data_IF_935795990001
#
_entry.id   IF_935795990001
#
_cell.length_a   1.000
_cell.length_b   1.000
_cell.length_c   1.000
_cell.angle_alpha   90.00
_cell.angle_beta   90.00
_cell.angle_gamma   90.00
#
_symmetry.space_group_name_H-M   'P 1'
#
loop_
_entity.id
_entity.type
_entity.pdbx_description
1 polymer ?
#
# COMPACT_ATOMS: atom_id res chain seq x y z
N UNK A 1 -2.12 -10.70 -33.10
CA UNK A 1 -1.12 -9.94 -32.76
C UNK A 1 0.06 -9.96 -33.72
N UNK A 2 0.69 -9.13 -34.27
CA UNK A 2 2.11 -9.33 -35.10
C UNK A 2 3.18 -10.01 -33.76
N UNK A 3 3.71 -9.75 -34.71
CA UNK A 3 5.42 -10.12 -33.69
C UNK A 3 6.13 -8.74 -33.16
N UNK A 4 5.59 -7.68 -33.88
CA UNK A 4 6.35 -6.16 -33.50
C UNK A 4 5.63 -5.93 -32.25
N UNK A 5 4.26 -6.28 -32.22
CA UNK A 5 3.26 -6.05 -30.97
C UNK A 5 3.59 -6.78 -29.90
N UNK A 6 3.79 -7.63 -29.92
CA UNK A 6 4.29 -8.65 -29.04
C UNK A 6 5.77 -8.07 -28.38
N UNK A 7 6.16 -7.90 -29.38
CA UNK A 7 7.66 -7.44 -28.64
C UNK A 7 7.43 -5.91 -28.01
N UNK A 8 6.81 -5.14 -28.55
CA UNK A 8 6.22 -3.86 -28.04
C UNK A 8 5.30 -3.24 -26.59
N UNK A 9 4.60 -4.81 -26.69
CA UNK A 9 4.08 -5.41 -25.30
C UNK A 9 4.76 -5.39 -24.37
N UNK A 10 5.80 -6.43 -24.88
CA UNK A 10 6.62 -6.68 -23.77
C UNK A 10 7.75 -5.97 -23.33
N UNK A 11 8.05 -5.28 -23.61
CA UNK A 11 9.03 -3.61 -23.61
C UNK A 11 8.54 -2.84 -23.02
N UNK A 12 7.08 -2.67 -22.98
CA UNK A 12 6.40 -1.56 -22.29
C UNK A 12 6.10 -2.41 -20.76
N UNK A 13 6.02 -3.46 -20.61
CA UNK A 13 5.40 -4.33 -19.65
C UNK A 13 6.59 -4.29 -18.57
N UNK A 14 7.96 -4.64 -19.43
CA UNK A 14 9.26 -4.73 -18.55
C UNK A 14 10.00 -3.39 -18.49
N UNK A 15 9.64 -2.67 -19.26
CA UNK A 15 10.39 -1.51 -19.46
C UNK A 15 9.65 0.05 -19.27
N UNK A 16 8.70 0.36 -18.85
CA UNK A 16 7.48 1.39 -18.72
C UNK A 16 8.64 2.84 -19.03
N UNK A 17 9.52 2.67 -18.22
CA UNK A 17 10.37 4.10 -18.30
C UNK A 17 10.76 4.47 -19.81
N UNK A 18 10.83 3.89 -20.76
CA UNK A 18 11.44 3.93 -21.54
C UNK A 18 10.54 4.97 -22.58
N UNK A 19 9.36 4.55 -22.71
CA UNK A 19 7.98 5.51 -23.08
C UNK A 19 7.25 6.74 -21.79
N UNK A 20 7.23 6.56 -20.76
CA UNK A 20 6.82 7.42 -19.67
C UNK A 20 7.26 8.72 -19.87
N UNK A 21 6.07 9.71 -19.39
CA UNK A 21 6.10 11.08 -18.79
C UNK A 21 6.68 11.19 -17.65
N UNK A 22 7.41 11.64 -17.18
CA UNK A 22 7.57 12.13 -15.25
C UNK A 22 7.18 13.16 -14.85
N UNK A 23 6.61 13.46 -13.92
CA UNK A 23 6.19 15.12 -13.35
C UNK A 23 6.53 15.05 -12.19
N UNK A 24 7.15 15.94 -11.73
CA UNK A 24 7.30 15.99 -10.16
C UNK A 24 6.32 17.15 -9.15
N UNK A 25 6.00 16.39 -8.23
CA UNK A 25 4.90 17.10 -7.30
C UNK A 25 5.48 16.76 -6.14
N UNK A 26 6.19 18.10 -5.32
CA UNK A 26 6.61 18.10 -4.23
C UNK A 26 7.98 16.93 -4.06
N UNK A 27 7.80 16.22 -2.69
CA UNK A 27 9.14 15.18 -3.07
C UNK A 27 8.52 14.13 -3.68
N UNK A 28 7.40 13.57 -4.84
CA UNK A 28 6.76 12.46 -5.72
C UNK A 28 7.48 13.04 -6.81
N UNK A 29 7.70 11.62 -7.43
CA UNK A 29 7.83 11.97 -8.89
C UNK A 29 6.71 10.83 -9.41
N UNK A 30 5.81 11.35 -10.30
CA UNK A 30 4.99 10.60 -11.16
C UNK A 30 5.05 9.94 -12.59
N UNK A 31 5.30 9.08 -12.39
CA UNK A 31 5.48 8.59 -14.20
C UNK A 31 4.24 8.12 -14.94
N UNK A 32 4.12 8.40 -15.40
CA UNK A 32 2.85 7.74 -16.43
C UNK A 32 2.88 7.84 -17.96
N UNK A 33 2.65 6.81 -18.85
CA UNK A 33 2.66 7.02 -19.81
C UNK A 33 1.81 7.97 -20.62
N UNK A 34 2.16 8.79 -22.08
CA UNK A 34 1.46 9.99 -22.10
C UNK A 34 0.23 10.16 -22.04
N UNK A 35 -0.35 9.04 -22.43
CA UNK A 35 -1.81 9.84 -22.42
C UNK A 35 -2.63 9.38 -21.03
N UNK A 36 -2.14 9.32 -20.39
CA UNK A 36 -2.64 9.28 -19.00
C UNK A 36 -1.99 10.37 -17.85
N UNK A 37 -1.08 11.05 -18.08
CA UNK A 37 -0.70 11.98 -17.61
C UNK A 37 -1.69 12.93 -16.79
N UNK A 38 -2.37 12.85 -17.31
CA UNK A 38 -3.90 13.41 -16.46
C UNK A 38 -4.15 13.16 -15.52
N UNK A 39 -3.53 11.99 -15.00
CA UNK A 39 -4.23 10.89 -13.94
C UNK A 39 -3.29 11.60 -12.75
N UNK A 40 -2.13 11.52 -13.13
CA UNK A 40 -1.36 12.06 -12.00
C UNK A 40 -1.44 13.07 -10.21
N UNK A 41 -2.95 13.63 -10.97
CA UNK A 41 -3.06 14.67 -9.48
C UNK A 41 -3.87 13.75 -8.77
N UNK A 42 -5.12 12.73 -9.29
CA UNK A 42 -5.23 12.06 -8.69
C UNK A 42 -4.93 11.15 -7.63
N UNK A 43 -3.79 10.52 -8.60
CA UNK A 43 -2.44 9.89 -7.60
C UNK A 43 -2.18 10.59 -6.72
N UNK A 44 -1.59 11.58 -6.73
CA UNK A 44 -0.98 12.59 -5.99
C UNK A 44 -2.08 12.90 -4.59
N UNK A 45 -3.10 12.77 -5.14
CA UNK A 45 -4.27 13.26 -3.71
C UNK A 45 -4.14 11.91 -2.29
N UNK A 46 -3.97 10.71 -2.79
CA UNK A 46 -4.03 9.54 -1.97
C UNK A 46 -2.51 9.67 -2.07
N UNK A 47 -1.68 9.80 -2.42
CA UNK A 47 -0.39 9.73 -1.60
C UNK A 47 0.10 10.66 -0.63
N UNK A 48 -0.40 12.02 -0.95
CA UNK A 48 -0.13 13.20 0.21
C UNK A 48 -0.97 12.78 1.20
N UNK A 49 -2.29 12.45 0.92
CA UNK A 49 -2.80 11.92 2.23
C UNK A 49 -2.05 10.73 3.13
N UNK A 50 -1.55 9.58 2.28
CA UNK A 50 -1.23 8.55 3.42
C UNK A 50 0.37 8.87 3.70
N UNK A 51 0.82 9.54 2.96
CA UNK A 51 2.14 10.25 3.45
C UNK A 51 2.26 11.32 4.71
N UNK A 52 0.82 12.20 4.48
CA UNK A 52 0.05 12.85 6.09
C UNK A 52 0.78 12.42 7.21
N UNK A 53 0.12 10.74 7.05
CA UNK A 53 0.05 10.06 8.59
C UNK A 53 1.02 9.64 8.60
N UNK A 54 2.62 9.41 7.91
CA UNK A 54 3.56 8.84 8.23
C UNK A 54 4.47 9.90 8.77
N UNK A 55 5.51 8.80 10.24
CA UNK A 55 6.64 9.79 11.18
C UNK A 55 7.57 9.75 10.04
N UNK A 56 8.58 10.22 10.97
CA UNK A 56 10.01 10.04 10.60
C UNK A 56 10.64 10.84 9.85
N UNK A 57 11.18 10.29 8.61
CA UNK A 57 11.50 10.81 7.28
C UNK A 57 10.42 10.27 6.04
N UNK A 58 9.57 9.29 6.42
CA UNK A 58 8.86 8.91 5.61
C UNK A 58 8.02 9.87 5.21
N UNK A 59 7.86 10.83 5.69
CA UNK A 59 6.83 11.32 5.34
C UNK A 59 7.62 12.97 4.26
N UNK A 60 8.70 12.84 3.87
CA UNK A 60 9.13 13.85 3.52
C UNK A 60 10.56 13.14 2.48
N UNK A 61 9.93 11.70 2.08
CA UNK A 61 11.64 10.35 1.12
C UNK A 61 10.75 10.81 -0.02
N UNK A 62 11.85 10.79 -0.88
CA UNK A 62 12.02 11.13 -1.86
C UNK A 62 11.29 9.50 -2.90
N UNK A 63 10.15 9.69 -3.83
CA UNK A 63 9.41 8.51 -3.92
C UNK A 63 9.47 8.40 -5.59
N UNK A 64 8.86 7.34 -6.06
CA UNK A 64 8.69 7.11 -7.66
C UNK A 64 7.41 6.74 -7.78
N UNK A 65 6.15 7.56 -8.14
CA UNK A 65 4.52 6.87 -8.96
C UNK A 65 5.05 6.32 -10.08
N UNK A 66 4.74 5.01 -10.09
CA UNK A 66 5.07 4.47 -11.95
C UNK A 66 3.66 3.65 -12.52
N UNK A 67 3.34 4.35 -13.49
CA UNK A 67 2.07 3.34 -14.14
C UNK A 67 2.78 2.08 -14.55
N UNK A 68 1.90 0.98 -14.51
CA UNK A 68 2.54 -0.25 -15.04
C UNK A 68 1.27 -0.50 -15.94
N UNK A 69 1.69 -1.60 -16.86
CA UNK A 69 0.53 -2.20 -17.60
C UNK A 69 1.49 -3.70 -17.85
N UNK A 70 0.21 -4.74 -17.87
CA UNK A 70 0.90 -6.03 -18.23
C UNK A 70 0.22 -6.41 -19.64
N UNK A 71 0.94 -6.17 -20.35
CA UNK A 71 0.39 -7.25 -21.09
C UNK A 71 1.17 -7.40 -22.59
N UNK A 72 1.82 -8.49 -21.80
CA UNK A 72 2.30 -9.87 -22.27
C UNK A 72 1.44 -11.04 -22.63
N UNK A 73 0.36 -10.71 -21.45
CA UNK A 73 -0.27 -12.08 -21.80
C UNK A 73 -2.04 -11.35 -22.45
N UNK A 74 -1.93 -10.30 -23.04
CA UNK A 74 -3.21 -9.68 -23.39
C UNK A 74 -3.36 -8.73 -22.48
N UNK A 75 -4.97 -7.48 -22.90
CA UNK A 75 -5.08 -6.61 -22.16
C UNK A 75 -5.98 -6.60 -21.73
N UNK A 76 -7.01 -7.72 -21.72
CA UNK A 76 -8.52 -8.18 -20.72
C UNK A 76 -7.92 -8.46 -19.71
N UNK A 77 -6.80 -9.11 -18.97
CA UNK A 77 -6.85 -9.06 -17.47
C UNK A 77 -6.43 -8.12 -16.22
N UNK A 78 -6.73 -8.44 -15.30
CA UNK A 78 -6.43 -7.53 -14.33
C UNK A 78 -4.96 -7.99 -13.46
N UNK A 79 -3.73 -7.60 -13.96
CA UNK A 79 -2.65 -8.14 -13.97
C UNK A 79 -2.18 -7.90 -12.19
N UNK A 80 -1.68 -8.97 -11.44
CA UNK A 80 -0.58 -8.58 -10.21
C UNK A 80 0.49 -8.32 -11.30
N UNK A 81 1.41 -6.89 -10.27
CA UNK A 81 2.66 -7.00 -11.24
C UNK A 81 3.73 -7.46 -10.46
N UNK A 82 4.84 -7.68 -10.99
CA UNK A 82 5.74 -8.37 -9.72
C UNK A 82 6.33 -6.90 -8.89
N UNK A 83 6.77 -7.42 -7.86
CA UNK A 83 7.43 -6.14 -7.10
C UNK A 83 8.55 -5.37 -7.08
N UNK A 84 8.50 -4.55 -7.61
CA UNK A 84 9.63 -3.40 -7.63
C UNK A 84 10.79 -3.95 -6.26
N UNK A 85 12.02 -4.18 -6.54
CA UNK A 85 13.04 -3.92 -5.53
C UNK A 85 13.43 -2.49 -5.55
N UNK A 86 13.20 -1.67 -6.02
CA UNK A 86 13.68 -0.03 -6.43
C UNK A 86 13.61 0.24 -5.06
N UNK A 87 13.97 1.11 -4.68
CA UNK A 87 13.46 2.36 -3.36
C UNK A 87 12.64 3.01 -3.75
N UNK A 88 11.71 3.36 -2.81
CA UNK A 88 10.61 4.14 -2.90
C UNK A 88 9.75 3.81 -4.10
N UNK A 89 9.96 3.09 -5.16
CA UNK A 89 9.12 3.01 -6.64
C UNK A 89 7.57 2.75 -5.44
N UNK A 90 6.77 2.90 -6.18
CA UNK A 90 5.32 2.69 -5.79
C UNK A 90 4.33 2.41 -7.20
N UNK A 91 3.48 1.18 -7.61
CA UNK A 91 2.98 0.71 -8.54
C UNK A 91 1.70 1.51 -8.47
N UNK A 92 1.24 2.02 -9.85
CA UNK A 92 -0.14 2.72 -10.35
C UNK A 92 -0.31 1.33 -11.33
N UNK A 93 -1.68 0.94 -11.46
CA UNK A 93 -2.09 0.58 -12.58
C UNK A 93 -2.82 1.12 -13.55
N UNK A 94 -3.41 0.87 -14.79
CA UNK A 94 -3.92 1.65 -15.86
C UNK A 94 -5.54 1.50 -15.30
N UNK A 95 -5.76 0.98 -14.40
CA UNK A 95 -7.50 1.23 -13.94
C UNK A 95 -7.28 2.37 -12.99
N UNK A 96 -8.40 3.08 -12.38
CA UNK A 96 -8.06 4.12 -11.05
C UNK A 96 -10.03 4.55 -10.65
N UNK A 97 -9.71 4.40 -9.57
CA UNK A 97 -10.90 4.96 -8.85
C UNK A 97 -12.22 3.77 -8.13
N UNK A 98 -12.66 3.73 -7.36
CA UNK A 98 -13.62 2.15 -6.61
C UNK A 98 -12.08 1.63 -5.80
N UNK A 99 -12.22 0.49 -5.73
CA UNK A 99 -11.34 -0.45 -5.04
C UNK A 99 -9.84 -0.25 -5.50
N UNK A 100 -9.54 0.51 -6.48
CA UNK A 100 -8.07 0.91 -6.67
C UNK A 100 -7.83 1.67 -6.34
N UNK A 101 -8.54 3.05 -5.46
CA UNK A 101 -7.79 3.71 -4.79
C UNK A 101 -7.19 3.21 -3.22
N UNK A 102 -7.61 2.37 -2.91
CA UNK A 102 -7.64 1.78 -1.33
C UNK A 102 -6.09 0.77 -1.49
N UNK A 103 -6.36 -0.12 -2.74
CA UNK A 103 -5.09 -0.64 -3.13
C UNK A 103 -4.06 -0.26 -3.52
N UNK A 104 -3.54 0.78 -4.24
CA UNK A 104 -2.79 1.63 -4.79
C UNK A 104 -2.12 2.43 -2.90
N UNK A 105 -3.20 2.53 -2.29
CA UNK A 105 -2.85 3.36 -0.93
C UNK A 105 -2.14 2.19 0.11
N UNK A 106 -2.59 1.08 0.20
CA UNK A 106 -1.56 0.12 0.95
C UNK A 106 -0.51 -0.29 0.20
N UNK A 107 -0.34 -0.41 -1.34
CA UNK A 107 0.70 -0.43 -1.93
C UNK A 107 2.09 0.25 -1.55
N UNK A 108 1.24 1.94 -1.27
CA UNK A 108 2.46 2.96 -1.08
C UNK A 108 2.43 2.77 1.00
N UNK A 109 1.70 2.65 1.33
CA UNK A 109 2.14 2.26 3.16
C UNK A 109 3.08 1.48 2.81
N UNK A 110 2.96 0.28 1.88
CA UNK A 110 4.06 -1.01 2.80
C UNK A 110 5.80 -0.20 2.35
N UNK A 111 5.58 0.41 1.07
CA UNK A 111 6.82 1.16 0.19
C UNK A 111 7.25 2.19 1.64
N UNK A 112 6.24 2.93 2.39
CA UNK A 112 6.64 3.68 3.23
C UNK A 112 7.08 3.14 4.58
N UNK A 113 6.53 2.04 4.75
CA UNK A 113 7.11 1.42 6.37
C UNK A 113 8.32 0.17 5.69
N UNK A 114 8.75 -0.04 4.47
CA UNK A 114 9.38 -1.58 4.09
C UNK A 114 10.42 -0.80 3.54
N UNK A 115 10.13 -0.25 2.88
CA UNK A 115 11.29 0.81 1.95
C UNK A 115 11.25 0.64 0.30
N UNK A 116 10.65 -0.50 -0.03
CA UNK A 116 10.16 -0.97 -1.40
C UNK A 116 8.77 -1.89 -1.46
N UNK A 117 8.29 -2.25 -2.72
CA UNK A 117 7.18 -3.10 -2.74
C UNK A 117 7.60 -4.51 -2.89
N UNK A 118 8.93 -5.25 -3.16
CA UNK A 118 9.39 -6.37 -2.63
C UNK A 118 9.37 -6.49 -1.12
N UNK A 119 9.97 -6.13 -0.32
CA UNK A 119 9.91 -6.30 1.04
C UNK A 119 8.71 -5.84 1.67
N UNK A 120 7.63 -4.88 1.40
CA UNK A 120 6.33 -4.38 1.83
C UNK A 120 5.36 -5.86 1.30
N UNK A 121 5.75 -6.83 -0.13
CA UNK A 121 4.69 -7.58 0.12
C UNK A 121 4.95 -9.16 0.66
N UNK A 122 6.53 -9.13 1.87
CA UNK A 122 6.99 -10.44 2.34
C UNK A 122 6.19 -9.77 3.98
N UNK A 123 5.67 -8.44 4.15
CA UNK A 123 5.24 -7.87 6.11
C UNK A 123 4.33 -9.29 6.09
N UNK A 124 4.49 -9.98 7.19
CA UNK A 124 3.59 -11.03 8.31
C UNK A 124 3.81 -10.84 9.76
N UNK A 125 4.58 -9.66 10.40
CA UNK A 125 4.73 -9.28 11.48
C UNK A 125 3.36 -8.18 11.40
N UNK A 126 3.42 -7.15 12.48
CA UNK A 126 2.51 -6.64 13.02
C UNK A 126 3.26 -4.98 12.26
N UNK A 127 3.94 -4.62 11.64
CA UNK A 127 3.96 -3.75 10.56
C UNK A 127 2.46 -3.86 9.60
N UNK A 128 2.18 -4.83 9.59
CA UNK A 128 0.82 -4.92 8.34
C UNK A 128 -0.21 -3.85 9.18
N UNK A 129 -0.31 -3.87 10.26
CA UNK A 129 -1.43 -2.76 11.01
C UNK A 129 -0.67 -1.34 10.74
N UNK A 130 0.34 -0.93 11.09
CA UNK A 130 1.24 0.88 10.75
C UNK A 130 0.72 0.30 8.59
N UNK A 131 0.86 -0.37 8.06
CA UNK A 131 0.26 -0.44 6.56
C UNK A 131 -0.91 -0.05 6.59
N UNK A 132 -1.53 -0.90 6.95
CA UNK A 132 -3.03 -0.59 6.77
C UNK A 132 -3.70 0.56 7.43
N UNK A 133 -3.52 1.28 8.69
CA UNK A 133 -4.09 2.40 9.22
C UNK A 133 -3.27 3.44 8.40
N UNK A 134 -1.99 3.48 7.94
CA UNK A 134 -1.79 4.30 6.96
C UNK A 134 -2.38 4.83 5.80
N UNK A 135 -2.51 3.70 5.01
CA UNK A 135 -3.20 3.42 4.21
C UNK A 135 -4.80 4.09 4.16
N UNK A 136 -5.26 3.88 5.16
CA UNK A 136 -7.10 3.83 5.48
C UNK A 136 -7.28 4.93 6.59
N UNK A 137 -6.76 5.30 7.38
CA UNK A 137 -6.74 6.13 8.56
C UNK A 137 -7.34 7.14 8.17
N UNK A 138 -7.01 7.91 7.14
CA UNK A 138 -7.12 9.21 6.37
C UNK A 138 -8.40 8.98 5.56
N UNK A 139 -9.35 8.12 5.02
CA UNK A 139 -10.21 8.00 4.00
C UNK A 139 -11.70 8.34 4.84
N UNK A 140 -12.33 9.06 3.98
CA UNK A 140 -13.58 9.43 4.41
C UNK A 140 -14.61 8.45 4.54
N UNK A 141 -14.31 6.84 4.34
CA UNK A 141 -14.73 6.17 5.41
C UNK A 141 -13.71 5.15 5.57
N UNK A 142 -13.21 5.00 6.43
CA UNK A 142 -12.27 4.04 6.47
C UNK A 142 -12.49 2.21 6.97
N UNK A 143 -14.16 2.12 7.24
CA UNK A 143 -14.10 1.11 7.32
C UNK A 143 -15.11 0.45 6.03
N UNK A 144 -15.41 1.03 4.86
CA UNK A 144 -15.49 0.47 3.72
C UNK A 144 -14.61 0.53 2.73
N UNK A 145 -13.76 1.16 3.02
CA UNK A 145 -12.06 1.02 2.77
C UNK A 145 -11.21 -0.36 3.02
N UNK A 146 -11.32 -0.71 4.46
CA UNK A 146 -10.74 -1.68 4.57
C UNK A 146 -11.55 -3.10 3.90
N UNK A 147 -13.04 -3.24 3.43
CA UNK A 147 -13.75 -4.28 3.12
C UNK A 147 -13.03 -4.35 1.38
N UNK A 148 -13.09 -2.93 0.61
CA UNK A 148 -12.65 -2.57 -0.95
C UNK A 148 -11.37 -3.47 -1.17
N UNK A 149 -10.42 -2.71 -0.22
CA UNK A 149 -9.19 -3.54 -0.07
C UNK A 149 -8.93 -5.26 0.20
N UNK A 150 -9.82 -5.54 0.65
CA UNK A 150 -9.77 -7.46 1.34
C UNK A 150 -10.86 -8.44 0.13
N UNK A 151 -9.89 -9.22 -0.07
CA UNK A 151 -10.85 -10.27 -0.85
C UNK A 151 -12.10 -10.62 -0.64
N UNK A 152 -12.46 -11.15 0.44
CA UNK A 152 -13.47 -11.47 1.45
C UNK A 152 -14.77 -10.34 1.52
N UNK A 153 -14.41 -9.49 1.04
CA UNK A 153 -15.11 -7.80 1.31
C UNK A 153 -15.47 -7.82 2.91
N UNK A 154 -14.61 -8.20 3.75
CA UNK A 154 -14.90 -8.25 5.30
C UNK A 154 -14.07 -7.61 6.25
N UNK A 155 -14.59 -7.12 7.31
CA UNK A 155 -13.78 -6.54 8.28
C UNK A 155 -13.57 -7.24 9.54
N UNK A 156 -13.69 -8.07 9.57
CA UNK A 156 -13.38 -9.43 10.94
C UNK A 156 -12.74 -10.56 10.26
N UNK A 157 -11.77 -11.18 11.00
CA UNK A 157 -11.09 -11.99 10.88
C UNK A 157 -9.11 -12.23 9.81
N UNK A 158 -8.97 -12.82 9.85
CA UNK A 158 -8.00 -12.85 8.92
C UNK A 158 -8.47 -13.10 7.37
N UNK A 159 -7.78 -11.99 6.46
CA UNK A 159 -7.90 -12.34 4.78
C UNK A 159 -6.46 -11.73 3.73
N UNK A 160 -6.46 -11.94 2.60
CA UNK A 160 -5.66 -11.55 1.68
C UNK A 160 -6.32 -9.98 1.31
N UNK A 161 -5.46 -8.87 1.43
CA UNK A 161 -5.24 -7.13 1.38
C UNK A 161 -4.78 -7.14 -0.04
N UNK A 162 -5.23 -6.44 -0.69
CA UNK A 162 -5.03 -6.39 -2.09
C UNK A 162 -4.10 -5.00 -2.32
N UNK A 163 -2.93 -5.24 -2.88
CA UNK A 163 -1.96 -4.35 -3.38
C UNK A 163 -1.65 -4.37 -4.87
N UNK A 164 -1.27 -3.10 -5.55
CA UNK A 164 -0.93 -3.22 -6.93
C UNK A 164 0.02 -4.82 -7.12
N UNK A 165 1.27 -5.02 -6.50
CA UNK A 165 1.96 -5.86 -6.71
C UNK A 165 2.17 -7.13 -5.96
N UNK A 166 1.70 -7.51 -4.99
CA UNK A 166 1.87 -8.22 -4.18
C UNK A 166 0.89 -7.84 -2.54
N UNK A 167 0.20 -8.84 -2.73
CA UNK A 167 -1.18 -8.83 -1.64
C UNK A 167 -0.33 -9.40 -0.47
N UNK A 168 -0.91 -8.52 0.29
CA UNK A 168 -0.86 -8.48 2.00
C UNK A 168 -1.50 -10.01 2.53
N UNK A 169 -1.09 -10.64 3.16
CA UNK A 169 -1.51 -11.20 4.15
C UNK A 169 -1.83 -10.88 5.69
N UNK A 170 -3.24 -10.54 6.14
CA UNK A 170 -3.43 -9.93 7.75
C UNK A 170 -4.34 -11.04 8.31
N UNK A 171 -3.52 -11.50 9.28
CA UNK A 171 -4.15 -11.45 10.65
C UNK A 171 -5.91 -11.52 11.26
N UNK A 172 -6.34 -12.28 12.02
CA UNK A 172 -7.74 -11.75 12.99
C UNK A 172 -7.49 -10.44 13.53
N UNK A 173 -5.91 -11.13 14.29
CA UNK A 173 -5.49 -10.17 15.39
C UNK A 173 -5.19 -8.92 14.79
N UNK A 174 -4.65 -8.89 13.36
CA UNK A 174 -4.11 -7.31 13.08
C UNK A 174 -5.42 -6.61 12.60
N UNK A 175 -6.29 -7.36 12.07
CA UNK A 175 -7.72 -7.08 11.65
C UNK A 175 -8.51 -6.24 12.70
N UNK A 176 -8.50 -7.22 14.03
CA UNK A 176 -9.08 -6.06 15.20
C UNK A 176 -8.38 -4.89 15.64
N UNK A 177 -6.96 -4.79 15.52
CA UNK A 177 -5.98 -3.69 15.74
C UNK A 177 -6.33 -2.48 14.84
N UNK A 178 -6.13 -3.28 14.05
CA UNK A 178 -6.91 -2.16 12.53
C UNK A 178 -8.32 -1.43 12.68
N UNK A 179 -9.27 -2.40 12.69
CA UNK A 179 -10.31 -2.00 12.81
C UNK A 179 -10.74 -0.89 14.32
N UNK A 180 -9.93 -1.25 15.12
CA UNK A 180 -9.89 -0.69 16.53
C UNK A 180 -9.43 1.05 16.30
N UNK A 181 -8.09 0.78 15.31
CA UNK A 181 -7.68 2.02 15.40
C UNK A 181 -8.22 2.73 14.47
N UNK A 182 -9.20 2.32 13.90
CA UNK A 182 -9.85 3.25 12.35
C UNK A 182 -11.53 3.33 13.15
N UNK A 183 -11.73 3.39 13.96
CA UNK A 183 -12.78 3.56 15.06
C UNK A 183 -12.56 4.46 15.78
N UNK A 184 -11.07 5.31 15.92
CA UNK A 184 -10.38 6.21 17.53
C UNK A 184 -10.79 7.53 16.65
N UNK A 185 -10.28 8.37 17.46
CA UNK A 185 -9.92 10.30 17.07
C UNK A 185 -9.17 10.39 16.38
N UNK A 186 -9.15 10.53 15.20
CA UNK A 186 -8.03 10.03 13.97
C UNK A 186 -6.75 10.98 14.70
N UNK A 187 -6.86 11.68 14.58
CA UNK A 187 -5.90 12.57 15.58
C UNK A 187 -5.09 12.06 16.52
N UNK A 188 -5.81 11.45 16.99
CA UNK A 188 -4.92 10.66 18.36
C UNK A 188 -3.75 9.75 17.71
N UNK A 189 -4.38 8.76 17.17
CA UNK A 189 -3.81 7.49 16.60
C UNK A 189 -2.79 8.35 15.76
N UNK A 190 -3.33 9.11 14.63
CA UNK A 190 -1.95 10.09 14.10
C UNK A 190 -0.82 10.85 14.58
N UNK A 191 -1.00 11.15 15.67
CA UNK A 191 0.00 11.28 17.15
C UNK A 191 0.96 10.96 17.02
N UNK A 192 -0.03 9.32 17.75
CA UNK A 192 1.06 8.22 18.32
C UNK A 192 1.48 7.47 17.24
N UNK A 193 1.13 7.41 16.08
CA UNK A 193 2.24 6.85 15.01
C UNK A 193 2.95 7.48 14.47
N UNK A 194 2.78 8.36 14.69
CA UNK A 194 4.42 9.97 14.33
C UNK A 194 5.19 9.69 15.52
N UNK A 195 4.76 9.70 16.72
CA UNK A 195 5.46 9.63 17.95
C UNK A 195 5.85 7.68 18.03
N UNK A 196 5.78 7.03 17.27
CA UNK A 196 6.07 5.61 17.72
C UNK A 196 7.17 5.45 16.30
N UNK A 197 7.15 5.80 15.46
CA UNK A 197 7.35 5.39 13.96
C UNK A 197 8.63 4.60 13.72
N UNK A 198 9.25 5.16 14.69
CA UNK A 198 10.84 3.68 14.67
C UNK A 198 10.43 2.70 15.07
N UNK A 199 10.30 2.29 15.87
CA UNK A 199 9.03 0.78 16.17
C UNK A 199 7.87 0.30 15.70
N UNK A 200 7.05 0.92 15.60
CA UNK A 200 6.04 0.55 14.64
C UNK A 200 6.65 0.32 13.17
N UNK A 201 7.53 0.31 12.47
CA UNK A 201 8.63 0.50 11.08
C UNK A 201 9.76 -0.74 11.28
N UNK A 202 9.58 -1.06 12.47
CA UNK A 202 10.93 -2.14 13.21
C UNK A 202 11.00 -3.53 12.75
N UNK A 203 11.64 -3.78 11.81
CA UNK A 203 11.46 -5.41 11.57
C UNK A 203 11.08 -6.37 12.60
N UNK A 204 10.14 -6.85 12.46
CA UNK A 204 9.69 -7.91 13.61
C UNK A 204 9.09 -7.54 14.58
N UNK A 205 8.48 -6.20 14.69
CA UNK A 205 7.67 -5.75 15.66
C UNK A 205 6.07 -6.62 15.72
N UNK A 206 5.79 -7.11 16.78
CA UNK A 206 4.67 -7.95 16.72
C UNK A 206 3.64 -6.98 16.58
N UNK A 207 2.54 -8.00 16.69
CA UNK A 207 0.89 -7.17 16.53
C UNK A 207 0.27 -6.61 17.71
N UNK A 208 0.71 -7.38 18.75
CA UNK A 208 0.77 -6.98 20.37
C UNK A 208 1.84 -6.04 20.36
N UNK A 209 2.75 -5.50 19.83
CA UNK A 209 3.20 -4.42 20.14
C UNK A 209 2.99 -3.29 19.57
N UNK A 210 2.61 -3.58 18.47
CA UNK A 210 1.83 -2.39 17.52
C UNK A 210 0.58 -1.89 18.47
N UNK A 211 -0.17 -2.76 18.89
CA UNK A 211 -1.13 -2.43 19.67
C UNK A 211 -1.13 -1.93 21.23
N UNK A 212 -0.10 -1.86 21.73
CA UNK A 212 0.44 -1.38 22.95
C UNK A 212 0.89 0.11 22.58
N UNK A 213 1.61 0.22 21.34
CA UNK A 213 2.65 1.96 21.39
C UNK A 213 1.15 2.58 20.99
N UNK A 214 0.11 2.31 20.23
CA UNK A 214 -1.13 3.04 19.91
C UNK A 214 -2.29 2.55 21.01
N UNK A 215 -2.13 2.12 22.25
CA UNK A 215 -2.76 2.34 23.50
C UNK A 215 -3.87 1.73 22.67
N UNK A 216 -4.38 0.27 22.00
CA UNK A 216 -5.15 -0.56 21.91
C UNK A 216 -5.80 -1.54 22.87
N UNK A 217 -6.62 -1.70 23.51
CA UNK A 217 -7.04 -2.37 24.69
C UNK A 217 -7.37 -3.60 24.43
N UNK A 218 -6.69 -5.13 25.40
CA UNK A 218 -7.87 -5.85 25.10
C UNK A 218 -6.94 -6.93 24.15
N UNK A 219 -6.20 -6.39 23.91
CA UNK A 219 -5.50 -7.13 22.60
C UNK A 219 -4.36 -7.68 23.69
N UNK A 220 -4.71 -9.20 24.38
CA UNK A 220 -3.48 -9.71 24.99
C UNK A 220 -2.71 -10.56 24.39
N UNK A 221 -1.47 -10.63 24.66
CA UNK A 221 -0.52 -11.58 24.10
C UNK A 221 -0.94 -13.46 23.76
N UNK A 222 -2.01 -13.19 23.16
CA UNK A 222 -2.16 -14.68 22.45
C UNK A 222 -1.51 -15.04 21.37
N UNK A 223 -0.75 -16.01 21.46
CA UNK A 223 -0.23 -16.57 20.01
C UNK A 223 -1.46 -16.99 19.09
N UNK A 224 -1.15 -16.67 17.62
CA UNK A 224 -1.23 -16.27 16.41
C UNK A 224 -1.80 -14.90 15.74
N UNK A 225 -1.28 -13.97 16.36
CA UNK A 225 -1.54 -12.64 15.77
C UNK A 225 -0.81 -12.31 14.85
N UNK A 226 0.61 -12.87 15.16
CA UNK A 226 1.09 -12.89 13.48
C UNK A 226 1.69 -14.15 13.02
N UNK A 227 0.33 -14.45 12.14
CA UNK A 227 1.09 -15.79 11.22
C UNK A 227 0.41 -15.27 9.36
N UNK A 228 1.37 -15.83 8.88
CA UNK A 228 1.56 -16.08 7.42
C UNK A 228 1.18 -16.86 7.22
N UNK A 229 0.27 -18.32 7.63
CA UNK A 229 0.59 -19.40 7.03
C UNK A 229 -0.48 -19.14 5.30
N UNK A 230 0.43 -19.85 4.25
CA UNK A 230 0.00 -19.73 3.20
C UNK A 230 -0.62 -21.00 2.72
#
# INVERSE_FOLDING_TARGET
PSAALRAARAQVSAHPETVERCTAHGATTYCALPEWTGRTRAWARTTDRVRALAGGTAASRPLTVRQRVEARYGLDNDPSYDPSTVPGTVTVGTRWGGNRVPEYAVGLASVLVAGDEHAGSELCDGRVVTVLWLALGGDADPLASLRDVRIDDGVEGGAVVLTPTGNLLMSAGQTDVVRTLLGRPHAEVASAVRGHWKELTAPGTSTARVAELLHVPGIGHGKDTDSCER
#
